data_IF_794662408951
#
_entry.id   IF_794662408951
#
_cell.length_a   1.000
_cell.length_b   1.000
_cell.length_c   1.000
_cell.angle_alpha   90.00
_cell.angle_beta   90.00
_cell.angle_gamma   90.00
#
_symmetry.space_group_name_H-M   'P 1'
#
loop_
_entity.id
_entity.type
_entity.pdbx_description
1 polymer ?
#
# COMPACT_ATOMS: atom_id res chain seq x y z
N UNK A 1 25.85 14.86 -12.49
CA UNK A 1 24.78 15.78 -11.85
C UNK A 1 23.05 15.00 -12.33
N UNK A 2 23.00 14.60 -13.41
CA UNK A 2 21.79 13.69 -13.68
C UNK A 2 21.43 12.77 -12.41
N UNK A 3 22.33 11.73 -11.75
CA UNK A 3 21.97 11.20 -10.91
C UNK A 3 21.37 11.47 -9.44
N UNK A 4 22.25 12.55 -9.45
CA UNK A 4 21.79 13.14 -8.18
C UNK A 4 20.15 14.17 -8.16
N UNK A 5 19.79 14.53 -9.17
CA UNK A 5 18.62 14.94 -9.67
C UNK A 5 17.89 14.13 -9.85
N UNK A 6 17.92 12.76 -10.47
CA UNK A 6 16.41 11.85 -10.17
C UNK A 6 16.73 11.34 -8.83
N UNK A 7 17.79 11.11 -8.47
CA UNK A 7 17.56 10.56 -6.87
C UNK A 7 16.55 11.80 -5.87
N UNK A 8 16.86 12.82 -6.11
CA UNK A 8 15.94 13.90 -5.30
C UNK A 8 14.45 14.20 -5.91
N UNK A 9 14.32 13.65 -7.15
CA UNK A 9 13.17 13.48 -7.83
C UNK A 9 11.97 11.94 -7.12
N UNK A 10 13.16 11.40 -7.23
CA UNK A 10 12.71 9.72 -6.62
C UNK A 10 12.31 10.22 -5.28
N UNK A 11 13.08 10.29 -4.30
CA UNK A 11 12.62 10.79 -2.94
C UNK A 11 11.42 11.69 -2.41
N UNK A 12 11.09 12.65 -3.51
CA UNK A 12 9.74 13.67 -3.46
C UNK A 12 8.48 12.75 -3.59
N UNK A 13 8.34 12.17 -5.03
CA UNK A 13 7.92 10.82 -5.21
C UNK A 13 7.45 9.99 -3.79
N UNK A 14 8.63 9.16 -3.04
CA UNK A 14 8.49 8.76 -1.72
C UNK A 14 7.99 9.20 -0.46
N UNK A 15 8.29 10.65 -0.63
CA UNK A 15 7.56 11.56 0.84
C UNK A 15 6.46 11.42 0.66
N UNK A 16 5.95 11.68 -0.64
CA UNK A 16 3.79 12.41 -1.37
C UNK A 16 3.19 10.59 -1.04
N UNK A 17 4.49 9.13 -1.39
CA UNK A 17 3.56 7.69 -0.76
C UNK A 17 3.08 7.84 0.29
N UNK A 18 4.57 8.13 0.98
CA UNK A 18 3.94 7.90 2.60
C UNK A 18 2.95 9.27 3.01
N UNK A 19 2.71 10.50 2.74
CA UNK A 19 1.90 11.18 3.03
C UNK A 19 0.11 10.76 2.55
N UNK A 20 0.29 10.00 1.21
CA UNK A 20 -0.74 9.71 0.56
C UNK A 20 -1.40 8.22 1.71
N UNK A 21 -0.43 7.36 1.79
CA UNK A 21 -0.60 6.43 2.82
C UNK A 21 -0.92 6.67 3.91
N UNK A 22 -0.29 7.32 4.49
CA UNK A 22 -1.06 8.00 6.12
C UNK A 22 -2.66 8.65 6.18
N UNK A 23 -2.54 9.56 5.07
CA UNK A 23 -3.65 9.91 4.69
C UNK A 23 -4.90 9.29 4.42
N UNK A 24 -4.46 7.70 4.14
CA UNK A 24 -5.61 6.81 3.64
C UNK A 24 -6.42 6.48 5.16
N UNK A 25 -6.00 6.45 6.56
CA UNK A 25 -6.28 5.94 7.70
C UNK A 25 -6.30 7.22 8.59
N UNK A 26 -6.04 8.73 8.57
CA UNK A 26 -6.03 9.31 9.18
C UNK A 26 -6.54 11.09 8.52
N UNK A 27 -7.39 11.05 7.35
CA UNK A 27 -7.63 12.21 6.78
C UNK A 27 -8.78 12.68 7.43
N UNK A 28 -8.76 13.84 7.58
CA UNK A 28 -10.29 14.47 7.80
C UNK A 28 -11.29 13.84 8.13
N UNK A 29 -11.89 13.63 6.82
CA UNK A 29 -12.85 12.86 6.43
C UNK A 29 -13.10 11.48 7.44
N UNK A 30 -11.67 10.77 7.30
CA UNK A 30 -12.20 9.49 8.44
C UNK A 30 -12.21 9.71 9.88
N UNK A 31 -11.52 10.74 10.17
CA UNK A 31 -11.83 11.15 11.66
C UNK A 31 -13.17 11.46 12.28
N UNK A 32 -14.26 12.41 10.92
CA UNK A 32 -15.39 12.85 11.22
C UNK A 32 -16.39 11.43 10.84
N UNK A 33 -16.15 11.00 10.03
CA UNK A 33 -16.80 9.58 9.98
C UNK A 33 -16.44 8.51 11.59
N UNK A 34 -15.86 8.23 11.74
CA UNK A 34 -15.21 7.55 12.82
C UNK A 34 -16.26 8.24 14.21
N UNK A 35 -15.93 9.63 14.12
CA UNK A 35 -16.87 10.22 15.67
C UNK A 35 -18.58 10.32 15.33
N UNK A 36 -19.00 10.11 14.39
CA UNK A 36 -20.28 10.27 13.88
C UNK A 36 -20.67 9.07 14.28
N UNK A 37 -19.87 7.51 14.52
CA UNK A 37 -20.45 6.14 14.78
C UNK A 37 -20.62 6.69 16.05
N UNK A 38 -21.63 5.66 16.44
CA UNK A 38 -22.23 4.75 17.84
C UNK A 38 -20.95 4.57 18.53
N UNK A 39 -20.91 4.42 20.13
CA UNK A 39 -19.78 3.66 20.45
C UNK A 39 -19.61 2.39 20.08
N UNK A 40 -20.73 1.68 19.96
CA UNK A 40 -21.00 -0.06 19.51
C UNK A 40 -20.13 -0.10 18.05
N UNK A 41 -20.82 0.86 17.40
CA UNK A 41 -19.78 0.60 15.81
C UNK A 41 -18.90 1.33 15.35
N UNK A 42 -18.08 1.88 16.68
CA UNK A 42 -16.91 2.42 16.61
C UNK A 42 -16.08 1.67 17.07
N UNK A 43 -16.47 0.61 17.97
CA UNK A 43 -15.63 -0.78 18.05
C UNK A 43 -15.69 -1.49 17.30
N UNK A 44 -16.82 -1.58 16.65
CA UNK A 44 -16.45 -2.93 15.12
C UNK A 44 -15.87 -2.27 14.16
N UNK A 45 -15.74 -0.81 13.91
CA UNK A 45 -14.80 -0.26 12.77
C UNK A 45 -13.72 -0.42 13.56
N UNK A 46 -13.53 -0.29 14.28
CA UNK A 46 -11.99 -0.73 14.89
C UNK A 46 -11.48 -1.74 14.53
N UNK A 47 -12.35 -2.93 14.78
CA UNK A 47 -12.17 -4.15 14.50
C UNK A 47 -11.82 -4.56 13.29
N UNK A 48 -12.95 -4.29 12.04
CA UNK A 48 -12.70 -4.59 10.90
C UNK A 48 -11.51 -4.10 10.20
N UNK A 49 -11.23 -2.42 10.94
CA UNK A 49 -9.87 -1.97 10.36
C UNK A 49 -8.56 -2.66 10.85
N UNK A 50 -8.41 -3.25 11.92
CA UNK A 50 -7.23 -4.01 12.43
C UNK A 50 -7.11 -5.66 11.34
N UNK A 51 -8.44 -5.86 11.39
CA UNK A 51 -8.11 -7.13 10.80
C UNK A 51 -7.63 -6.71 9.21
N UNK A 52 -8.15 -5.64 8.29
CA UNK A 52 -7.49 -5.39 6.87
C UNK A 52 -6.33 -4.86 7.08
N UNK A 53 -5.85 -4.57 8.26
CA UNK A 53 -4.46 -4.30 8.32
C UNK A 53 -3.80 -5.30 8.60
N UNK A 54 -4.50 -6.41 9.57
CA UNK A 54 -3.28 -7.56 9.70
C UNK A 54 -3.31 -8.18 7.84
N UNK A 55 -4.38 -8.63 7.73
CA UNK A 55 -4.25 -9.05 6.31
C UNK A 55 -3.40 -8.36 5.00
N UNK A 56 -2.88 -7.14 5.01
CA UNK A 56 -1.77 -5.90 4.74
C UNK A 56 -0.67 -6.39 4.71
N UNK A 57 -0.34 -6.87 6.28
CA UNK A 57 0.84 -7.12 7.13
C UNK A 57 1.44 -8.76 6.68
N UNK A 58 0.54 -9.72 6.17
CA UNK A 58 0.93 -11.06 5.77
C UNK A 58 1.41 -11.02 4.63
N UNK A 59 0.68 -9.84 3.62
CA UNK A 59 0.64 -9.57 2.07
C UNK A 59 1.71 -9.40 1.93
N UNK A 60 2.27 -8.42 3.05
CA UNK A 60 3.96 -7.77 3.34
C UNK A 60 5.23 -9.13 3.14
N UNK A 61 4.62 -9.26 4.76
CA UNK A 61 5.74 -10.47 4.88
C UNK A 61 5.99 -11.88 4.07
N UNK A 62 4.67 -12.23 2.81
CA UNK A 62 4.75 -13.13 1.89
C UNK A 62 5.24 -12.28 0.93
N UNK A 63 5.45 -11.26 0.20
CA UNK A 63 5.92 -10.34 -0.59
C UNK A 63 7.45 -10.42 -0.22
N UNK A 64 8.17 -9.88 1.13
CA UNK A 64 9.73 -10.51 1.67
C UNK A 64 10.00 -11.45 1.41
N UNK A 65 9.54 -12.97 1.86
CA UNK A 65 9.56 -13.80 1.87
C UNK A 65 10.13 -14.47 0.12
N UNK A 66 8.87 -13.82 -0.52
CA UNK A 66 9.20 -14.26 -1.97
C UNK A 66 10.28 -13.41 -2.91
N UNK A 67 10.80 -11.74 -2.06
CA UNK A 67 11.81 -11.35 -2.67
C UNK A 67 12.87 -11.82 -2.19
N UNK A 68 13.28 -12.41 -1.23
CA UNK A 68 14.44 -12.79 -0.24
C UNK A 68 14.78 -14.27 -1.36
N UNK A 69 14.05 -14.97 -1.70
CA UNK A 69 13.91 -16.34 -2.42
C UNK A 69 14.52 -15.78 -4.03
N UNK A 70 14.13 -14.84 -4.33
CA UNK A 70 14.60 -14.18 -5.87
C UNK A 70 15.54 -13.59 -5.63
N UNK A 71 16.36 -12.97 -4.39
CA UNK A 71 17.57 -12.33 -4.55
C UNK A 71 18.75 -13.86 -4.33
N UNK A 72 18.32 -14.88 -3.53
CA UNK A 72 19.26 -16.00 -3.09
C UNK A 72 19.48 -17.04 -4.54
N UNK A 73 17.97 -17.23 -5.39
CA UNK A 73 18.22 -17.56 -6.94
C UNK A 73 18.87 -16.68 -7.97
N UNK A 74 18.67 -15.57 -7.59
CA UNK A 74 19.97 -14.47 -8.18
C UNK A 74 21.45 -14.92 -8.23
N UNK A 75 21.91 -14.93 -6.94
CA UNK A 75 22.89 -14.66 -6.55
C UNK A 75 23.52 -16.48 -6.50
N UNK A 76 23.13 -17.53 -6.21
CA UNK A 76 23.23 -18.81 -6.24
C UNK A 76 23.31 -19.65 -7.26
N UNK A 77 21.82 -19.67 -7.81
CA UNK A 77 22.01 -20.56 -9.06
C UNK A 77 21.96 -20.13 -10.21
N UNK A 78 21.63 -18.89 -10.61
CA UNK A 78 21.99 -18.39 -11.92
C UNK A 78 22.86 -18.12 -12.24
N UNK A 79 23.27 -18.97 -13.44
CA UNK A 79 24.83 -18.38 -14.62
C UNK A 79 24.87 -17.24 -15.24
N UNK A 80 23.44 -16.47 -15.32
CA UNK A 80 24.02 -14.84 -15.89
C UNK A 80 23.07 -14.07 -14.59
N UNK A 81 23.54 -13.29 -14.09
CA UNK A 81 22.97 -12.91 -13.12
C UNK A 81 22.29 -11.39 -13.58
N UNK A 82 21.49 -11.00 -12.97
CA UNK A 82 20.38 -9.57 -13.36
C UNK A 82 21.58 -8.63 -12.92
N UNK A 83 21.84 -7.69 -13.78
CA UNK A 83 22.32 -6.17 -13.30
C UNK A 83 21.85 -5.88 -11.90
N UNK A 84 22.23 -5.19 -11.04
CA UNK A 84 21.57 -4.33 -9.80
C UNK A 84 20.22 -3.81 -9.55
N UNK A 85 19.96 -2.88 -10.69
CA UNK A 85 18.70 -2.04 -11.46
C UNK A 85 17.53 -2.96 -11.22
N UNK A 86 17.77 -4.31 -12.41
CA UNK A 86 17.13 -4.77 -12.41
C UNK A 86 16.65 -5.79 -11.54
N UNK A 87 17.18 -6.21 -10.65
CA UNK A 87 17.14 -7.13 -9.22
C UNK A 87 16.04 -5.85 -8.42
N UNK A 88 16.93 -4.81 -8.46
CA UNK A 88 16.15 -4.41 -6.90
C UNK A 88 14.46 -3.91 -7.43
N UNK A 89 14.23 -3.69 -9.11
CA UNK A 89 12.72 -3.25 -9.30
C UNK A 89 12.41 -4.45 -9.37
N UNK A 90 12.98 -5.77 -9.58
CA UNK A 90 12.24 -6.91 -9.84
C UNK A 90 11.49 -7.46 -8.01
N UNK A 91 12.55 -7.36 -6.94
CA UNK A 91 12.41 -7.48 -5.29
C UNK A 91 11.45 -6.59 -5.52
N UNK A 92 11.19 -5.45 -5.40
CA UNK A 92 10.36 -4.04 -5.37
C UNK A 92 9.10 -4.63 -5.88
N UNK A 93 8.94 -5.03 -7.06
CA UNK A 93 7.72 -4.90 -7.74
C UNK A 93 7.10 -6.25 -7.42
N UNK A 94 7.78 -7.63 -6.94
CA UNK A 94 7.62 -8.66 -6.36
C UNK A 94 6.75 -8.50 -5.40
N UNK A 95 7.46 -7.28 -4.38
CA UNK A 95 6.87 -7.35 -2.83
C UNK A 95 5.54 -6.71 -3.36
N UNK A 96 5.29 -5.47 -3.59
CA UNK A 96 4.38 -4.94 -3.85
C UNK A 96 3.21 -5.64 -4.50
N UNK A 97 3.33 -6.14 -6.02
CA UNK A 97 2.40 -6.73 -6.44
C UNK A 97 1.98 -7.87 -5.68
N UNK A 98 2.91 -8.66 -4.42
CA UNK A 98 2.43 -9.76 -3.92
C UNK A 98 1.42 -9.03 -3.02
N UNK A 99 1.38 -8.28 -2.21
CA UNK A 99 1.17 -7.81 -1.25
C UNK A 99 -0.55 -7.23 -1.89
N UNK A 100 -1.04 -6.32 -3.08
CA UNK A 100 -1.67 -6.08 -3.52
C UNK A 100 -2.70 -7.19 -3.82
N UNK A 101 -2.34 -8.30 -4.25
CA UNK A 101 -2.71 -9.73 -4.99
C UNK A 101 -3.67 -10.54 -3.50
N UNK A 102 -2.41 -10.52 -2.69
CA UNK A 102 -2.76 -10.78 -1.30
C UNK A 102 -4.17 -10.36 -0.45
N UNK A 103 -3.59 -9.26 -0.58
CA UNK A 103 -4.91 -8.47 0.18
C UNK A 103 -5.84 -8.04 -0.78
N UNK A 104 -6.52 -8.42 -1.72
CA UNK A 104 -7.79 -8.40 -2.38
C UNK A 104 -8.03 -10.09 -2.24
N UNK A 105 -7.45 -10.91 -2.42
CA UNK A 105 -8.03 -12.45 -2.65
C UNK A 105 -8.44 -12.75 -1.36
N UNK A 106 -7.60 -11.77 -0.41
CA UNK A 106 -7.78 -12.83 1.24
C UNK A 106 -9.38 -12.75 1.50
N UNK A 107 -10.10 -13.49 2.60
CA UNK A 107 -11.45 -13.26 2.77
C UNK A 107 -11.32 -12.35 3.94
N UNK A 108 -12.44 -11.64 3.88
CA UNK A 108 -12.75 -10.81 4.86
C UNK A 108 -14.25 -11.07 5.39
N UNK A 109 -13.82 -10.97 6.90
CA UNK A 109 -14.42 -11.69 7.84
C UNK A 109 -15.61 -10.78 8.00
N UNK A 110 -15.72 -9.51 7.78
CA UNK A 110 -17.30 -8.77 7.58
C UNK A 110 -16.94 -7.57 7.41
N UNK A 111 -18.10 -6.94 7.07
CA UNK A 111 -18.10 -5.45 6.47
C UNK A 111 -18.87 -4.45 7.33
N UNK A 112 -18.45 -3.29 6.96
CA UNK A 112 -18.56 -1.87 7.93
C UNK A 112 -20.74 -1.62 7.63
N UNK A 113 -20.77 -1.95 6.20
CA UNK A 113 -22.30 -2.07 5.45
C UNK A 113 -23.00 -2.92 6.23
N UNK A 114 -22.78 -4.21 6.94
CA UNK A 114 -23.66 -5.21 7.47
C UNK A 114 -24.38 -4.56 8.71
N UNK A 115 -23.73 -3.22 9.34
CA UNK A 115 -24.01 -3.07 10.26
C UNK A 115 -24.56 -1.37 10.04
N UNK A 116 -24.81 -1.03 8.83
CA UNK A 116 -25.55 0.58 8.91
C UNK A 116 -27.00 0.75 8.99
N UNK A 117 -27.45 0.98 9.66
CA UNK A 117 -28.51 0.68 9.13
C UNK A 117 -29.77 1.79 8.65
N UNK A 118 -28.95 3.14 8.46
CA UNK A 118 -29.70 4.66 7.97
C UNK A 118 -28.90 4.39 6.47
N UNK A 119 -29.76 4.85 5.53
CA UNK A 119 -29.42 5.78 4.42
C UNK A 119 -28.18 6.64 4.36
N UNK A 120 -27.98 7.54 5.40
CA UNK A 120 -27.43 8.59 5.94
C UNK A 120 -25.62 8.01 6.24
N UNK A 121 -25.66 7.22 7.06
CA UNK A 121 -24.53 6.09 7.38
C UNK A 121 -24.07 5.52 6.08
N UNK A 122 -24.71 4.65 5.39
CA UNK A 122 -24.09 4.42 4.29
C UNK A 122 -23.91 5.73 3.14
N UNK A 123 -24.10 6.35 2.94
CA UNK A 123 -23.85 7.83 2.54
C UNK A 123 -22.40 8.40 2.98
N UNK A 124 -22.27 8.31 4.64
CA UNK A 124 -21.07 8.82 5.20
C UNK A 124 -20.00 7.72 4.84
N UNK A 125 -20.24 6.34 5.32
CA UNK A 125 -19.38 5.55 4.68
C UNK A 125 -18.90 5.64 3.10
N UNK A 126 -19.70 5.63 2.57
CA UNK A 126 -19.16 5.91 1.05
C UNK A 126 -18.78 6.93 0.57
N UNK A 127 -18.50 7.97 1.18
CA UNK A 127 -17.95 8.91 1.25
C UNK A 127 -16.29 8.83 1.91
N UNK A 128 -16.30 8.58 2.68
CA UNK A 128 -14.84 7.77 3.78
C UNK A 128 -14.44 6.94 2.94
N UNK A 129 -15.12 5.82 2.43
CA UNK A 129 -14.48 4.87 1.65
C UNK A 129 -13.77 5.45 0.18
N UNK A 130 -14.65 5.57 -0.71
CA UNK A 130 -13.99 6.77 -1.28
C UNK A 130 -12.50 7.86 -0.92
N UNK A 131 -12.70 8.19 -0.35
CA UNK A 131 -11.43 9.59 -0.45
C UNK A 131 -9.85 8.59 0.46
N UNK A 132 -10.30 7.18 1.32
CA UNK A 132 -9.17 6.34 1.16
C UNK A 132 -9.02 5.65 0.31
N UNK A 133 -9.65 5.27 -1.01
CA UNK A 133 -9.45 4.22 -1.65
C UNK A 133 -8.77 5.63 -2.84
N UNK A 134 -8.83 6.87 -2.59
CA UNK A 134 -8.47 7.98 -3.56
C UNK A 134 -6.99 8.15 -3.24
N UNK A 135 -6.78 8.17 -1.56
CA UNK A 135 -5.64 8.31 -1.12
C UNK A 135 -4.61 7.16 -1.53
N UNK A 136 -4.98 6.09 -1.57
CA UNK A 136 -4.42 4.51 -1.52
C UNK A 136 -4.02 4.81 -2.65
N UNK A 137 -4.89 4.54 -3.56
CA UNK A 137 -4.14 4.72 -4.92
C UNK A 137 -3.51 5.83 -6.03
N UNK A 138 -3.34 6.58 -4.92
CA UNK A 138 -2.35 7.82 -5.16
C UNK A 138 -1.14 7.44 -4.78
N UNK A 139 -1.26 7.29 -3.66
CA UNK A 139 -0.03 6.57 -3.16
C UNK A 139 0.84 5.73 -3.44
N UNK A 140 -0.13 4.61 -4.34
CA UNK A 140 0.62 3.61 -5.18
C UNK A 140 1.20 4.07 -6.38
N UNK A 141 0.30 4.96 -7.23
CA UNK A 141 1.16 5.72 -8.53
C UNK A 141 2.34 6.50 -8.01
N UNK A 142 2.36 7.10 -6.96
CA UNK A 142 3.67 8.10 -6.58
C UNK A 142 4.56 6.59 -6.23
N UNK A 143 4.19 5.91 -5.83
CA UNK A 143 5.57 4.75 -5.23
C UNK A 143 5.77 4.18 -6.51
N UNK A 144 5.21 3.98 -7.83
CA UNK A 144 5.20 3.62 -8.88
C UNK A 144 6.25 4.06 -9.80
N UNK A 145 5.87 5.30 -9.69
CA UNK A 145 7.13 6.83 -10.90
C UNK A 145 8.15 6.89 -9.47
N UNK A 146 8.11 6.84 -8.56
CA UNK A 146 9.12 6.54 -7.07
C UNK A 146 10.25 5.34 -7.90
N UNK A 147 9.48 4.37 -8.03
CA UNK A 147 10.77 3.26 -8.27
C UNK A 147 11.47 3.68 -9.71
N UNK A 148 10.39 3.78 -10.97
CA UNK A 148 10.72 4.35 -12.31
C UNK A 148 12.27 5.45 -12.36
N UNK A 149 12.02 6.51 -11.33
CA UNK A 149 12.68 7.06 -11.51
C UNK A 149 14.05 6.98 -10.78
N UNK A 150 14.06 6.37 -9.49
CA UNK A 150 15.14 5.87 -9.01
C UNK A 150 16.29 4.45 -9.90
N UNK A 151 15.23 4.13 -11.04
CA UNK A 151 15.91 2.64 -11.77
C UNK A 151 16.60 3.78 -12.80
N UNK A 152 16.33 5.36 -12.64
CA UNK A 152 17.22 5.86 -14.02
C UNK A 152 18.53 6.40 -13.64
N UNK A 153 18.72 6.58 -11.82
CA UNK A 153 19.61 7.03 -11.30
C UNK A 153 20.58 6.06 -10.88
N UNK A 154 19.92 4.77 -10.88
CA UNK A 154 21.32 3.51 -10.64
C UNK A 154 21.92 3.46 -12.08
N UNK A 155 21.32 3.67 -13.33
CA UNK A 155 22.11 3.27 -14.26
C UNK A 155 23.71 4.61 -14.61
N UNK A 156 23.52 5.47 -13.53
CA UNK A 156 24.90 6.51 -14.12
C UNK A 156 25.87 5.87 -13.06
#
# INVERSE_FOLDING_TARGET
MACVISCMISSIFVIGMIYFYNSSDKSKVVKHYKSSLSSDLQKRYEKITKDRTNISYQGYILGVVLSLGIIFYNLKIKHSKMNTTSLVCTVIATTFVTNYFYYILSPKSDWMLNHTSSQEEVKAWLQMYREMQYNYHMGLVLGIVAVGVLAFAFRC
#
